data_IF_378601263943
#
_entry.id   IF_378601263943
#
_cell.length_a   1.000
_cell.length_b   1.000
_cell.length_c   1.000
_cell.angle_alpha   90.00
_cell.angle_beta   90.00
_cell.angle_gamma   90.00
#
_symmetry.space_group_name_H-M   'P 1'
#
loop_
_entity.id
_entity.type
_entity.pdbx_description
1 polymer ?
#
# COMPACT_ATOMS: atom_id res chain seq x y z
N UNK A 1 -30.34 -2.84 -15.73
CA UNK A 1 -29.18 -2.46 -16.72
C UNK A 1 -27.99 -3.47 -16.49
N UNK A 2 -28.03 -4.47 -16.80
CA UNK A 2 -27.24 -6.48 -16.81
C UNK A 2 -26.80 -6.30 -18.06
N UNK A 3 -26.84 -5.42 -19.57
CA UNK A 3 -26.58 -6.22 -20.64
C UNK A 3 -25.07 -5.31 -20.48
N UNK A 4 -24.50 -4.48 -20.21
CA UNK A 4 -23.16 -4.40 -20.13
C UNK A 4 -22.09 -4.81 -20.04
N UNK A 5 -20.91 -5.16 -20.56
CA UNK A 5 -20.25 -6.29 -20.71
C UNK A 5 -18.86 -5.37 -19.25
N UNK A 6 -18.96 -5.98 -18.29
CA UNK A 6 -18.28 -5.75 -16.92
C UNK A 6 -16.74 -5.16 -17.68
N UNK A 7 -15.76 -4.37 -17.92
CA UNK A 7 -14.81 -4.22 -18.01
C UNK A 7 -14.14 -3.49 -16.33
N UNK A 8 -12.35 -3.66 -16.61
CA UNK A 8 -11.13 -2.85 -15.59
C UNK A 8 -11.77 -1.41 -15.73
N UNK A 9 -12.17 -0.58 -14.69
CA UNK A 9 -11.99 0.53 -14.25
C UNK A 9 -10.65 0.83 -14.57
N UNK A 10 -9.81 1.66 -15.42
CA UNK A 10 -9.01 2.31 -15.59
C UNK A 10 -9.43 3.66 -15.60
N UNK A 11 -8.05 4.14 -14.85
CA UNK A 11 -8.30 5.37 -14.21
C UNK A 11 -7.74 6.37 -15.58
N UNK A 12 -7.88 6.24 -16.96
CA UNK A 12 -7.09 6.72 -18.19
C UNK A 12 -6.94 8.29 -18.09
N UNK A 13 -7.29 9.00 -17.30
CA UNK A 13 -6.95 10.30 -17.31
C UNK A 13 -6.56 10.89 -16.16
N UNK A 14 -5.99 9.89 -15.35
CA UNK A 14 -5.42 10.36 -13.95
C UNK A 14 -5.99 11.08 -13.16
N UNK A 15 -7.43 11.63 -13.15
CA UNK A 15 -8.70 12.82 -12.42
C UNK A 15 -8.72 12.07 -11.51
N UNK A 16 -8.41 10.65 -11.17
CA UNK A 16 -9.03 10.08 -9.38
C UNK A 16 -10.65 9.89 -8.98
N UNK A 17 -11.21 10.58 -9.99
CA UNK A 17 -12.58 10.70 -9.90
C UNK A 17 -13.29 8.97 -9.86
N UNK A 18 -14.41 8.86 -8.96
CA UNK A 18 -15.55 7.96 -8.75
C UNK A 18 -15.75 7.31 -9.96
N UNK A 19 -15.03 6.40 -11.05
CA UNK A 19 -15.59 5.79 -12.03
C UNK A 19 -16.90 5.05 -12.04
N UNK A 20 -17.75 5.09 -12.25
CA UNK A 20 -19.28 4.63 -12.17
C UNK A 20 -19.52 3.18 -11.27
N UNK A 21 -18.63 2.68 -12.55
CA UNK A 21 -18.53 1.36 -11.94
C UNK A 21 -16.96 0.37 -12.23
N UNK A 22 -16.55 0.24 -10.55
CA UNK A 22 -15.07 -0.37 -10.24
C UNK A 22 -15.71 -1.55 -9.91
N UNK A 23 -14.87 -2.49 -10.76
CA UNK A 23 -15.47 -4.27 -10.43
C UNK A 23 -13.81 -5.16 -9.71
N UNK A 24 -14.20 -5.19 -8.23
CA UNK A 24 -13.04 -6.06 -7.74
C UNK A 24 -12.43 -7.73 -8.03
N UNK A 25 -11.43 -8.44 -8.73
CA UNK A 25 -11.36 -9.63 -8.83
C UNK A 25 -11.11 -9.82 -7.56
N UNK A 26 -12.17 -11.41 -7.22
CA UNK A 26 -11.49 -11.55 -5.83
C UNK A 26 -10.35 -12.31 -5.75
N UNK A 27 -9.58 -12.44 -5.04
CA UNK A 27 -7.62 -12.98 -4.99
C UNK A 27 -7.74 -14.60 -4.76
N UNK A 28 -9.48 -14.87 -4.21
CA UNK A 28 -9.41 -16.16 -3.61
C UNK A 28 -9.85 -16.96 -4.91
N UNK A 29 -10.42 -16.51 -6.49
CA UNK A 29 -10.04 -17.22 -7.62
C UNK A 29 -9.30 -17.77 -7.73
N UNK A 30 -8.85 -19.01 -8.01
CA UNK A 30 -7.93 -20.09 -8.32
C UNK A 30 -7.31 -19.42 -10.35
N UNK A 31 -8.03 -19.13 -10.80
CA UNK A 31 -7.96 -18.57 -12.28
C UNK A 31 -6.88 -17.25 -11.97
N UNK A 32 -7.44 -16.45 -11.09
CA UNK A 32 -6.66 -15.16 -10.96
C UNK A 32 -5.38 -15.51 -10.18
N UNK A 33 -4.96 -16.40 -9.21
CA UNK A 33 -3.83 -16.94 -8.53
C UNK A 33 -2.95 -17.59 -9.81
N UNK A 34 -3.10 -17.73 -10.53
CA UNK A 34 -2.48 -18.59 -11.50
C UNK A 34 -1.89 -17.67 -12.75
N UNK A 35 -2.93 -16.93 -13.25
CA UNK A 35 -2.79 -15.75 -13.82
C UNK A 35 -1.85 -14.79 -13.35
N UNK A 36 -1.90 -14.02 -12.27
CA UNK A 36 -1.42 -13.25 -11.34
C UNK A 36 0.61 -13.94 -11.18
N UNK A 37 0.64 -15.18 -10.74
CA UNK A 37 1.82 -16.49 -10.88
C UNK A 37 2.50 -15.93 -12.06
N UNK A 38 1.85 -16.39 -13.01
CA UNK A 38 2.62 -16.37 -14.94
C UNK A 38 3.07 -15.57 -15.15
N UNK A 39 2.35 -13.95 -14.82
CA UNK A 39 2.65 -12.68 -15.09
C UNK A 39 4.22 -12.03 -13.85
N UNK A 40 3.51 -12.27 -12.93
CA UNK A 40 4.64 -11.95 -12.08
C UNK A 40 5.97 -12.82 -11.84
N UNK A 41 5.73 -13.57 -12.34
CA UNK A 41 7.07 -14.82 -12.63
C UNK A 41 7.84 -14.28 -13.81
N UNK A 42 7.42 -13.83 -15.18
CA UNK A 42 7.42 -13.39 -16.24
C UNK A 42 8.51 -11.74 -15.92
N UNK A 43 7.89 -11.26 -15.41
CA UNK A 43 8.16 -9.76 -14.71
C UNK A 43 9.57 -10.02 -13.79
N UNK A 44 9.65 -10.99 -12.88
CA UNK A 44 10.32 -10.81 -11.78
C UNK A 44 11.90 -11.66 -12.82
N UNK A 45 11.53 -12.34 -13.38
CA UNK A 45 12.82 -13.19 -14.86
C UNK A 45 13.20 -12.40 -15.41
N UNK A 46 12.60 -11.27 -16.23
CA UNK A 46 12.65 -10.60 -16.78
C UNK A 46 13.69 -9.62 -16.36
N UNK A 47 13.04 -8.92 -15.50
CA UNK A 47 13.99 -7.84 -15.09
C UNK A 47 14.80 -7.69 -13.64
N UNK A 48 14.85 -8.68 -12.95
CA UNK A 48 15.72 -9.07 -12.20
C UNK A 48 15.07 -8.65 -11.03
N UNK A 49 13.67 -8.52 -10.60
CA UNK A 49 13.39 -7.78 -9.32
C UNK A 49 13.12 -8.71 -8.34
N UNK A 50 14.03 -7.82 -7.09
CA UNK A 50 14.08 -8.46 -5.83
C UNK A 50 12.88 -8.17 -4.63
N UNK A 51 12.24 -7.25 -5.50
CA UNK A 51 10.71 -7.10 -4.85
C UNK A 51 9.36 -6.71 -5.74
N UNK A 52 8.20 -7.22 -4.89
CA UNK A 52 7.16 -7.28 -5.96
C UNK A 52 6.22 -6.07 -4.87
N UNK A 53 5.64 -5.21 -4.67
CA UNK A 53 4.62 -3.95 -4.33
C UNK A 53 2.79 -4.33 -4.77
N UNK A 54 2.33 -5.31 -3.70
CA UNK A 54 0.90 -5.90 -4.22
C UNK A 54 -0.08 -4.43 -4.04
N UNK A 55 -0.47 -4.08 -4.78
CA UNK A 55 -1.59 -2.53 -4.44
C UNK A 55 -2.72 -3.29 -4.21
N UNK A 56 -3.92 -2.51 -2.91
CA UNK A 56 -5.37 -3.01 -2.62
C UNK A 56 -5.33 -4.64 -1.19
N UNK A 57 -3.73 -4.71 -1.19
CA UNK A 57 -4.02 -6.24 -0.23
C UNK A 57 -4.78 -5.77 1.11
N UNK A 58 -4.93 -4.39 1.48
CA UNK A 58 -6.13 -3.98 2.38
C UNK A 58 -7.85 -4.32 2.21
N UNK A 59 -7.93 -4.64 1.42
CA UNK A 59 -9.53 -4.40 0.72
C UNK A 59 -9.78 -5.75 1.49
N UNK A 60 -11.29 -5.63 2.35
CA UNK A 60 -12.31 -6.13 2.90
C UNK A 60 -13.65 -6.33 2.18
N UNK A 61 -13.58 -7.36 1.06
CA UNK A 61 -15.02 -7.15 0.62
C UNK A 61 -16.02 -8.26 1.08
N UNK A 62 -17.23 -8.16 1.55
CA UNK A 62 -18.46 -8.81 2.12
C UNK A 62 -18.78 -9.01 0.66
N UNK A 63 -18.41 -10.78 0.64
CA UNK A 63 -18.85 -11.06 -0.95
C UNK A 63 -20.05 -12.49 -0.85
N UNK A 64 -21.23 -11.88 -1.31
CA UNK A 64 -22.35 -12.89 -0.99
C UNK A 64 -21.95 -14.04 -2.01
N UNK A 65 -20.96 -14.56 -3.01
CA UNK A 65 -20.91 -15.90 -3.79
C UNK A 65 -19.55 -15.77 -3.73
N UNK A 66 -18.79 -17.05 -3.76
CA UNK A 66 -17.57 -16.81 -4.17
C UNK A 66 -16.82 -17.61 -2.95
N UNK A 67 -15.29 -17.44 -3.41
CA UNK A 67 -14.10 -17.61 -2.02
C UNK A 67 -14.39 -16.31 -1.11
N UNK A 68 -13.81 -16.67 0.45
CA UNK A 68 -14.10 -15.66 1.57
C UNK A 68 -12.94 -14.04 0.76
N UNK A 69 -12.71 -13.30 0.81
CA UNK A 69 -12.20 -12.10 -0.12
C UNK A 69 -10.88 -11.87 1.09
N UNK A 70 -11.03 -11.99 1.95
CA UNK A 70 -9.66 -12.12 3.15
C UNK A 70 -8.99 -12.72 2.85
N UNK A 71 -9.46 -14.13 3.29
CA UNK A 71 -8.95 -15.49 3.08
C UNK A 71 -8.06 -15.78 1.88
N UNK A 72 -8.65 -15.52 0.93
CA UNK A 72 -8.30 -15.53 -0.78
C UNK A 72 -7.18 -14.69 -0.89
N UNK A 73 -7.11 -13.04 -0.22
CA UNK A 73 -5.94 -12.17 -0.12
C UNK A 73 -5.14 -12.63 0.07
N UNK A 74 -4.93 -13.51 1.78
CA UNK A 74 -3.86 -13.97 2.41
C UNK A 74 -3.50 -14.85 1.57
N UNK A 75 -4.14 -16.24 1.04
CA UNK A 75 -3.45 -17.35 0.64
C UNK A 75 -3.03 -16.97 -0.53
N UNK A 76 -3.61 -15.72 -1.50
CA UNK A 76 -2.78 -15.52 -2.27
C UNK A 76 -1.41 -15.13 -2.43
N UNK A 77 -1.59 -13.98 -1.64
CA UNK A 77 -0.05 -13.74 -0.85
C UNK A 77 0.89 -14.86 -0.83
N UNK A 78 0.32 -15.51 0.34
CA UNK A 78 1.31 -16.53 0.41
C UNK A 78 1.56 -17.77 -0.82
N UNK A 79 0.62 -18.05 -1.63
CA UNK A 79 1.19 -18.57 -2.94
C UNK A 79 1.82 -17.72 -3.77
N UNK A 80 1.69 -16.34 -3.90
CA UNK A 80 3.23 -16.17 -4.57
C UNK A 80 4.53 -16.31 -3.74
N UNK A 81 4.63 -15.74 -2.53
CA UNK A 81 5.82 -16.06 -1.70
C UNK A 81 6.41 -17.76 -1.58
N UNK A 82 5.50 -18.84 -1.65
CA UNK A 82 6.22 -19.68 -2.33
C UNK A 82 6.87 -19.87 -3.58
N UNK A 83 6.07 -19.25 -4.54
CA UNK A 83 6.01 -19.39 -5.99
C UNK A 83 7.78 -18.81 -6.04
N UNK A 84 8.15 -17.64 -5.36
CA UNK A 84 8.92 -16.82 -5.72
C UNK A 84 9.67 -16.38 -4.24
N UNK A 85 10.48 -17.52 -3.81
CA UNK A 85 10.51 -17.58 -2.40
C UNK A 85 11.76 -16.75 -2.09
N UNK A 86 12.90 -15.79 -2.83
CA UNK A 86 13.88 -15.27 -3.33
C UNK A 86 13.28 -13.80 -3.27
N UNK A 87 11.66 -13.39 -4.00
CA UNK A 87 11.14 -12.34 -3.70
C UNK A 87 10.65 -11.79 -3.05
N UNK A 88 10.66 -10.44 -2.27
CA UNK A 88 9.62 -9.77 -1.25
C UNK A 88 8.63 -8.88 -2.17
N UNK A 89 7.53 -9.87 -1.14
CA UNK A 89 6.06 -9.26 -1.84
C UNK A 89 5.79 -8.34 -0.52
N UNK A 90 5.39 -7.21 -0.95
CA UNK A 90 5.03 -5.94 0.23
C UNK A 90 3.54 -5.55 -0.15
N UNK A 91 2.67 -4.94 0.40
CA UNK A 91 1.36 -4.82 -0.08
C UNK A 91 0.61 -3.20 0.58
N UNK A 92 -0.16 -3.04 -0.16
CA UNK A 92 -0.69 -1.38 0.25
C UNK A 92 -1.92 -1.81 1.62
N UNK A 93 -1.58 -0.52 2.73
CA UNK A 93 -2.79 -0.56 3.90
C UNK A 93 -2.30 -1.71 5.04
N UNK A 94 -3.04 -1.50 5.79
CA UNK A 94 -3.62 -2.70 7.19
C UNK A 94 -4.81 -3.05 6.75
N UNK A 95 -4.46 -4.05 7.27
CA UNK A 95 -5.47 -5.43 7.70
C UNK A 95 -5.08 -6.73 8.26
N UNK A 96 -5.79 -6.70 9.85
CA UNK A 96 -5.11 -8.09 10.41
C UNK A 96 -5.15 -9.22 9.92
N UNK A 97 -5.83 -9.54 8.64
CA UNK A 97 -5.68 -11.38 8.10
C UNK A 97 -4.93 -11.04 7.44
N UNK A 98 -4.61 -9.94 6.41
CA UNK A 98 -3.56 -10.32 5.60
C UNK A 98 -1.99 -9.64 5.93
N UNK A 99 -2.26 -8.92 6.63
CA UNK A 99 -0.62 -8.35 7.20
C UNK A 99 0.23 -8.93 7.73
N UNK A 100 -0.13 -10.44 8.35
CA UNK A 100 0.68 -11.32 9.13
C UNK A 100 1.51 -12.00 7.72
N UNK A 101 1.21 -11.63 6.31
CA UNK A 101 1.65 -12.72 5.27
C UNK A 101 2.25 -11.51 4.33
N UNK A 102 2.57 -10.15 5.01
CA UNK A 102 3.24 -9.42 4.34
C UNK A 102 4.45 -8.72 4.98
N UNK A 103 6.10 -8.84 5.09
CA UNK A 103 6.91 -8.49 5.49
C UNK A 103 7.44 -7.16 5.56
N UNK A 104 6.60 -6.29 4.64
CA UNK A 104 6.37 -5.30 4.40
C UNK A 104 4.77 -4.31 3.54
N UNK A 105 4.55 -3.18 4.44
CA UNK A 105 3.04 -2.88 3.93
C UNK A 105 3.20 -1.23 4.32
N UNK A 106 2.47 -1.11 3.48
CA UNK A 106 2.40 0.68 2.86
C UNK A 106 1.34 1.03 3.78
N UNK A 107 1.61 2.20 4.74
CA UNK A 107 0.72 2.63 5.43
C UNK A 107 -0.03 4.04 4.82
N UNK A 108 -1.10 4.29 4.90
CA UNK A 108 -1.59 5.57 4.83
C UNK A 108 -1.67 6.26 6.58
N UNK A 109 -0.99 7.14 6.07
CA UNK A 109 -0.71 7.86 7.80
C UNK A 109 -1.38 8.68 7.80
N UNK A 110 -1.26 9.90 7.47
CA UNK A 110 -2.32 11.50 7.93
C UNK A 110 -2.52 11.38 6.49
N UNK A 111 -1.84 10.65 5.56
CA UNK A 111 -2.31 10.87 4.06
C UNK A 111 -3.81 10.89 3.63
N UNK A 112 -4.10 9.51 4.20
CA UNK A 112 -5.61 9.18 4.39
C UNK A 112 -6.18 10.49 5.54
N UNK A 113 -5.65 10.72 6.48
CA UNK A 113 -6.26 11.81 7.72
C UNK A 113 -6.40 13.38 7.35
N UNK A 114 -5.78 13.78 6.61
CA UNK A 114 -5.54 14.97 5.86
C UNK A 114 -6.63 15.43 4.91
N UNK A 115 -7.21 14.17 3.97
CA UNK A 115 -8.36 14.33 3.03
C UNK A 115 -9.17 13.36 2.79
N UNK A 116 -9.44 12.42 4.41
CA UNK A 116 -10.73 11.51 4.34
C UNK A 116 -11.85 12.80 4.75
N UNK A 117 -12.75 12.46 3.44
CA UNK A 117 -14.20 13.60 3.51
C UNK A 117 -14.90 13.59 4.92
N UNK A 118 -15.29 13.51 5.78
CA UNK A 118 -16.15 13.41 7.18
C UNK A 118 -15.33 13.53 8.26
N UNK A 119 -13.84 14.09 8.44
CA UNK A 119 -13.35 14.43 8.97
C UNK A 119 -13.68 16.15 9.81
N UNK A 120 -14.15 17.00 9.33
CA UNK A 120 -13.98 18.45 9.25
C UNK A 120 -14.44 18.34 11.17
N UNK A 121 -13.15 18.88 11.37
CA UNK A 121 -13.70 19.65 12.65
C UNK A 121 -13.30 18.88 13.88
N UNK A 122 -12.75 17.52 13.77
CA UNK A 122 -11.91 16.36 14.25
C UNK A 122 -10.95 16.38 14.37
N UNK A 123 -10.06 17.84 14.83
CA UNK A 123 -8.58 17.59 15.08
C UNK A 123 -8.03 16.94 16.00
N UNK A 124 -8.37 16.08 16.78
CA UNK A 124 -8.27 15.25 17.77
C UNK A 124 -7.78 14.07 17.21
N UNK A 125 -8.54 13.56 16.18
CA UNK A 125 -8.47 12.19 15.32
C UNK A 125 -7.53 12.45 14.35
N UNK A 126 -6.87 13.49 14.29
CA UNK A 126 -5.44 13.59 13.23
C UNK A 126 -4.17 13.38 13.72
N UNK A 127 -3.98 13.20 14.77
CA UNK A 127 -3.11 12.96 15.92
C UNK A 127 -2.71 11.15 15.30
N UNK A 128 -1.49 10.93 14.33
CA UNK A 128 -1.20 9.61 14.92
C UNK A 128 -0.67 8.95 16.29
N UNK A 129 -1.22 7.34 16.57
CA UNK A 129 -0.87 7.01 17.69
C UNK A 129 -0.91 5.58 17.31
N UNK A 130 0.87 4.77 18.18
CA UNK A 130 1.27 3.70 17.30
C UNK A 130 1.02 2.15 17.59
N UNK A 131 -0.60 2.69 18.22
CA UNK A 131 -1.76 1.14 18.35
C UNK A 131 -1.12 0.13 16.97
N UNK A 132 -1.15 0.68 15.88
CA UNK A 132 -0.47 -0.27 14.55
C UNK A 132 0.74 -0.60 15.08
N UNK A 133 1.91 -0.05 14.80
CA UNK A 133 3.22 -0.66 15.36
C UNK A 133 3.20 -1.54 16.20
N UNK A 134 2.29 -1.26 17.82
CA UNK A 134 2.38 -1.81 18.53
C UNK A 134 1.91 -3.38 18.56
N UNK A 135 1.09 -3.26 17.84
CA UNK A 135 -0.06 -5.11 17.42
C UNK A 135 0.92 -5.63 16.47
N UNK A 136 1.29 -4.73 15.46
CA UNK A 136 1.78 -5.37 13.87
C UNK A 136 3.37 -5.19 13.79
N UNK A 137 4.14 -4.44 14.43
CA UNK A 137 5.45 -3.93 14.40
C UNK A 137 5.79 -4.99 14.29
N UNK A 138 5.82 -5.94 14.86
CA UNK A 138 6.97 -7.83 15.08
C UNK A 138 6.67 -8.65 13.77
N UNK A 139 5.11 -8.20 12.82
CA UNK A 139 5.04 -9.09 11.60
C UNK A 139 5.35 -8.16 10.52
N UNK A 140 5.02 -7.15 10.68
CA UNK A 140 5.88 -5.93 9.67
C UNK A 140 6.33 -4.92 9.59
N UNK A 141 7.16 -4.12 9.07
CA UNK A 141 7.28 -3.07 8.60
C UNK A 141 6.76 -2.52 7.77
N UNK A 142 6.33 -1.06 8.69
CA UNK A 142 5.76 -0.27 7.56
C UNK A 142 6.42 0.77 7.03
N UNK A 143 6.30 0.96 5.49
CA UNK A 143 6.46 2.26 4.67
C UNK A 143 6.08 3.26 4.56
N UNK A 144 6.03 4.45 3.92
CA UNK A 144 5.20 5.41 3.89
C UNK A 144 4.39 5.40 2.50
N UNK A 145 3.58 5.86 2.28
CA UNK A 145 2.46 5.92 1.47
C UNK A 145 3.08 6.71 0.12
N UNK A 146 2.81 6.94 -1.10
CA UNK A 146 3.26 7.42 -2.16
C UNK A 146 2.78 8.34 -2.36
N UNK A 147 2.06 9.20 -1.64
CA UNK A 147 1.30 10.78 -1.54
C UNK A 147 1.75 11.30 -0.24
N UNK A 148 3.33 10.32 0.09
CA UNK A 148 3.64 11.45 0.72
C UNK A 148 4.69 12.92 -0.03
N UNK A 149 4.40 13.93 0.55
CA UNK A 149 4.71 14.95 -0.27
C UNK A 149 6.43 15.38 -0.04
N UNK A 150 6.37 15.93 -1.12
CA UNK A 150 8.27 16.00 -1.36
C UNK A 150 8.42 17.05 -0.22
N UNK A 151 9.94 17.28 0.32
CA UNK A 151 10.31 17.39 1.64
C UNK A 151 9.93 19.21 1.58
N UNK A 152 10.09 19.94 0.09
CA UNK A 152 9.73 21.12 0.50
C UNK A 152 8.25 21.33 0.88
N UNK A 153 7.26 20.75 0.24
CA UNK A 153 6.19 20.89 0.60
C UNK A 153 5.36 21.25 1.73
N UNK A 154 4.50 21.96 2.21
CA UNK A 154 4.48 22.23 3.92
C UNK A 154 3.72 21.48 4.75
N UNK A 155 2.64 20.62 4.29
CA UNK A 155 2.81 19.00 4.92
C UNK A 155 3.48 18.18 5.33
N UNK A 156 4.90 17.99 4.52
CA UNK A 156 5.72 17.05 5.16
C UNK A 156 5.95 16.73 5.84
N UNK A 157 6.33 18.08 6.77
CA UNK A 157 6.37 17.68 8.29
C UNK A 157 5.52 16.96 9.18
N UNK A 158 4.80 17.22 9.02
CA UNK A 158 3.45 16.67 8.88
C UNK A 158 3.33 15.36 9.16
N UNK A 159 3.14 14.86 8.05
CA UNK A 159 3.40 13.36 7.74
C UNK A 159 4.83 12.96 8.11
N UNK A 160 5.68 13.58 8.03
CA UNK A 160 6.77 12.23 8.83
C UNK A 160 6.78 12.41 10.18
N UNK A 161 6.51 13.54 10.85
CA UNK A 161 6.26 13.83 12.09
C UNK A 161 5.58 12.32 12.61
N UNK A 162 3.93 11.92 11.96
CA UNK A 162 3.62 11.05 11.86
C UNK A 162 4.16 9.80 11.84
N UNK A 163 4.69 9.55 10.52
CA UNK A 163 5.59 8.09 10.16
C UNK A 163 6.55 8.09 11.67
N UNK A 164 7.13 9.09 11.70
CA UNK A 164 8.26 8.95 13.04
C UNK A 164 7.28 7.71 14.02
N UNK A 165 6.11 8.72 14.44
CA UNK A 165 5.81 7.86 15.76
C UNK A 165 5.51 6.90 15.27
N UNK A 166 4.79 6.74 13.95
CA UNK A 166 4.58 4.90 14.06
C UNK A 166 5.90 3.80 13.50
N UNK A 167 6.84 4.37 13.56
CA UNK A 167 7.81 3.87 13.27
C UNK A 167 8.10 3.03 11.98
N UNK A 168 7.54 4.11 10.83
CA UNK A 168 7.56 4.33 9.71
C UNK A 168 8.80 3.99 8.66
N UNK A 169 9.47 3.57 7.61
CA UNK A 169 10.69 3.56 7.02
C UNK A 169 10.32 4.98 6.16
N UNK A 170 10.85 5.92 6.43
CA UNK A 170 10.90 7.01 5.55
C UNK A 170 11.01 6.49 4.11
N UNK A 171 9.91 7.37 3.16
CA UNK A 171 9.97 7.42 1.94
C UNK A 171 10.46 8.81 1.24
N UNK A 172 11.34 8.85 0.05
CA UNK A 172 11.32 10.20 -0.53
C UNK A 172 10.74 9.65 -1.38
N UNK A 173 9.61 10.56 -1.63
CA UNK A 173 8.60 10.68 -3.02
C UNK A 173 9.10 11.66 -3.84
N UNK A 174 9.56 10.98 -4.93
CA UNK A 174 9.60 12.55 -6.35
C UNK A 174 8.59 11.94 -7.17
N UNK A 175 7.98 13.06 -7.75
CA UNK A 175 6.86 13.57 -8.35
C UNK A 175 7.53 13.84 -10.06
N UNK A 176 8.94 14.39 -10.19
CA UNK A 176 9.27 14.78 -11.27
C UNK A 176 11.09 13.99 -10.86
N UNK A 177 11.70 14.14 -12.21
CA UNK A 177 13.11 13.40 -12.42
C UNK A 177 13.80 14.83 -12.20
N UNK A 178 13.34 15.94 -11.99
CA UNK A 178 14.11 17.39 -11.48
C UNK A 178 14.29 17.60 -9.90
N UNK A 179 13.83 16.87 -9.20
CA UNK A 179 13.20 17.14 -7.87
C UNK A 179 14.98 17.06 -7.03
N UNK A 180 14.97 18.00 -6.34
CA UNK A 180 16.43 17.92 -5.69
C UNK A 180 16.53 16.88 -4.73
N UNK A 181 17.52 15.91 -4.16
CA UNK A 181 17.33 15.24 -3.30
C UNK A 181 18.61 15.99 -2.12
N UNK A 182 19.40 16.69 -2.36
CA UNK A 182 20.06 17.69 -1.48
C UNK A 182 19.36 18.58 -0.26
N UNK A 183 18.58 17.78 0.50
CA UNK A 183 18.32 18.73 1.18
C UNK A 183 17.94 18.41 2.82
N UNK A 184 17.97 19.30 3.46
CA UNK A 184 18.36 19.08 4.93
C UNK A 184 17.74 17.52 5.31
N UNK A 185 16.65 17.94 5.26
CA UNK A 185 15.09 17.37 5.39
C UNK A 185 15.17 15.21 4.79
N UNK A 186 15.98 15.41 3.62
CA UNK A 186 16.29 14.16 3.05
C UNK A 186 17.57 13.57 4.46
N UNK A 187 18.54 14.42 4.08
CA UNK A 187 19.59 13.96 5.30
C UNK A 187 19.24 13.49 6.20
N UNK A 188 18.15 14.21 7.42
CA UNK A 188 17.04 13.90 8.48
C UNK A 188 16.36 12.33 8.51
N UNK A 189 15.94 12.28 7.04
CA UNK A 189 15.63 10.82 6.50
C UNK A 189 16.30 9.52 6.43
N UNK A 190 17.28 9.77 6.12
CA UNK A 190 18.37 9.02 5.79
C UNK A 190 19.05 8.96 7.05
N UNK A 191 18.90 9.29 8.11
CA UNK A 191 19.68 9.61 9.56
C UNK A 191 18.65 8.78 10.34
N UNK A 192 17.09 8.38 10.24
CA UNK A 192 16.33 8.42 10.54
C UNK A 192 15.91 6.72 10.31
N UNK A 193 16.23 6.24 9.23
CA UNK A 193 16.27 4.95 8.49
C UNK A 193 17.55 4.21 9.20
N UNK A 194 18.91 4.64 9.09
CA UNK A 194 19.88 3.84 9.66
C UNK A 194 19.61 3.62 10.82
N UNK A 195 18.77 4.07 12.17
CA UNK A 195 18.60 3.87 13.12
C UNK A 195 16.95 2.98 13.39
N UNK A 196 16.53 2.36 12.34
CA UNK A 196 15.47 1.62 12.60
C UNK A 196 15.65 0.03 12.51
#
# INVERSE_FOLDING_TARGET
LFDRTQGWALDIDGDWLAEPYFAYINPGAKEWGDLMEEILGELITKFHLDAVFLDQTLLAFNVSKGPNFLMGMRDHIKRLQRAFPHVVFAGEGQHEQTLSALPMAQIHGIDSIAEIHGMEGQTRWREAHPVSTYLFGKYTRFVAHLLTKYPSHPMFKLQETAYAKLGVIPALCLYDHQQTMDLPEVKNMLERAKNL
#
